data_IF_489671892595
#
_entry.id   IF_489671892595
#
_cell.length_a   1.000
_cell.length_b   1.000
_cell.length_c   1.000
_cell.angle_alpha   90.00
_cell.angle_beta   90.00
_cell.angle_gamma   90.00
#
_symmetry.space_group_name_H-M   'P 1'
#
loop_
_entity.id
_entity.type
_entity.pdbx_description
1 polymer ?
#
# COMPACT_ATOMS: atom_id res chain seq x y z
N UNK A 1 13.49 -17.18 -10.23
CA UNK A 1 13.00 -16.66 -9.15
C UNK A 1 11.20 -16.43 -9.53
N UNK A 2 10.35 -17.13 -9.43
CA UNK A 2 9.02 -18.01 -10.60
C UNK A 2 8.20 -16.57 -10.27
N UNK A 3 7.74 -16.56 -11.57
CA UNK A 3 6.27 -15.41 -11.90
C UNK A 3 4.91 -15.21 -11.00
N UNK A 4 5.04 -16.38 -10.43
CA UNK A 4 3.86 -16.72 -9.11
C UNK A 4 4.43 -15.56 -8.00
N UNK A 5 5.91 -15.59 -7.64
CA UNK A 5 6.12 -14.46 -6.65
C UNK A 5 5.74 -12.77 -6.87
N UNK A 6 5.96 -12.99 -8.61
CA UNK A 6 6.19 -11.38 -8.61
C UNK A 6 4.61 -10.96 -9.26
N UNK A 7 3.49 -11.88 -9.60
CA UNK A 7 2.11 -12.05 -9.62
C UNK A 7 1.89 -11.74 -8.08
N UNK A 8 2.00 -12.08 -7.28
CA UNK A 8 1.54 -11.81 -6.05
C UNK A 8 1.96 -10.31 -5.00
N UNK A 9 3.02 -10.49 -5.51
CA UNK A 9 3.80 -9.09 -5.02
C UNK A 9 2.86 -7.81 -5.76
N UNK A 10 2.51 -8.06 -7.36
CA UNK A 10 1.89 -7.00 -7.89
C UNK A 10 0.19 -6.82 -7.93
N UNK A 11 -0.03 -8.22 -7.02
CA UNK A 11 -1.74 -8.32 -6.61
C UNK A 11 -1.65 -7.50 -5.13
N UNK A 12 -0.07 -7.84 -4.38
CA UNK A 12 -0.26 -7.05 -2.91
C UNK A 12 -0.29 -5.29 -3.47
N UNK A 13 0.69 -5.04 -4.31
CA UNK A 13 0.88 -3.52 -4.60
C UNK A 13 -0.49 -3.03 -4.86
N UNK A 14 -1.31 -3.82 -5.74
CA UNK A 14 -2.54 -3.03 -6.31
C UNK A 14 -3.68 -2.87 -5.18
N UNK A 15 -3.31 -4.11 -4.24
CA UNK A 15 -4.22 -4.18 -3.69
C UNK A 15 -3.84 -2.88 -2.10
N UNK A 16 -3.04 -2.76 -1.70
CA UNK A 16 -2.24 -1.83 -1.02
C UNK A 16 -2.99 -0.20 -1.46
N UNK A 17 -2.27 -0.02 -3.09
CA UNK A 17 -2.97 1.21 -3.45
C UNK A 17 -4.50 1.31 -3.49
N UNK A 18 -5.49 0.47 -3.62
CA UNK A 18 -6.56 -0.22 -3.91
C UNK A 18 -7.09 0.50 -2.35
N UNK A 19 -6.75 -0.35 -1.45
CA UNK A 19 -7.18 0.03 0.09
C UNK A 19 -7.05 1.16 0.58
N UNK A 20 -5.29 2.19 0.17
CA UNK A 20 -4.75 3.46 0.54
C UNK A 20 -6.29 4.60 -0.08
N UNK A 21 -6.79 4.18 -1.64
CA UNK A 21 -7.48 4.93 -2.31
C UNK A 21 -9.00 4.75 -1.07
N UNK A 22 -9.54 3.68 -0.90
CA UNK A 22 -10.49 3.43 -0.37
C UNK A 22 -10.52 3.60 0.65
N UNK A 23 -9.60 3.78 1.70
CA UNK A 23 -9.62 4.24 3.30
C UNK A 23 -9.23 6.15 3.01
N UNK A 24 -9.64 6.81 1.50
CA UNK A 24 -9.55 8.16 1.67
C UNK A 24 -8.19 8.55 1.91
N UNK A 25 -7.27 8.04 2.46
CA UNK A 25 -5.85 8.05 2.59
C UNK A 25 -4.85 8.15 1.63
N UNK A 26 -5.37 9.81 0.61
CA UNK A 26 -4.95 9.75 -0.23
C UNK A 26 -3.17 10.94 -0.19
N UNK A 27 -3.27 10.84 1.32
CA UNK A 27 -2.13 11.75 1.57
C UNK A 27 -1.85 11.54 3.12
N UNK A 28 -0.63 11.43 3.34
CA UNK A 28 0.11 11.32 4.80
C UNK A 28 0.31 13.11 5.38
N UNK A 29 -0.58 13.20 6.21
CA UNK A 29 0.03 14.52 6.74
C UNK A 29 -0.14 15.35 5.02
N UNK A 30 0.54 16.28 5.30
CA UNK A 30 1.02 17.56 4.09
C UNK A 30 1.37 16.78 2.41
N UNK A 31 1.87 15.16 2.94
CA UNK A 31 2.39 14.69 1.19
C UNK A 31 1.48 13.67 1.01
N UNK A 32 1.43 13.89 -0.48
CA UNK A 32 0.45 13.20 -1.49
C UNK A 32 0.97 11.76 -1.24
N UNK A 33 -0.04 10.59 -1.85
CA UNK A 33 0.04 9.20 -2.00
C UNK A 33 1.23 9.37 -3.15
N UNK A 34 1.42 10.25 -4.22
CA UNK A 34 2.28 9.73 -4.96
C UNK A 34 3.60 10.44 -4.91
N UNK A 35 3.56 11.49 -3.54
CA UNK A 35 4.93 11.79 -3.05
C UNK A 35 5.45 10.54 -2.42
N UNK A 36 5.05 9.77 -1.86
CA UNK A 36 5.58 8.77 -0.94
C UNK A 36 5.80 7.24 -1.72
N UNK A 37 7.04 6.62 -1.13
CA UNK A 37 8.02 5.80 -1.98
C UNK A 37 7.16 4.26 -2.02
N UNK A 38 7.40 3.44 -2.48
CA UNK A 38 6.62 2.23 -2.78
C UNK A 38 6.45 1.50 -1.10
N UNK A 39 7.68 1.97 -0.42
CA UNK A 39 7.91 1.50 0.87
C UNK A 39 7.06 1.91 1.83
N UNK A 40 6.86 3.03 1.86
CA UNK A 40 5.98 3.75 2.73
C UNK A 40 4.60 3.24 2.70
N UNK A 41 4.35 3.43 1.34
CA UNK A 41 2.51 2.46 0.69
C UNK A 41 2.73 1.56 1.44
N UNK A 42 3.52 0.39 1.32
CA UNK A 42 3.75 -0.81 2.50
C UNK A 42 3.77 -0.80 3.81
N UNK A 43 4.28 0.25 4.21
CA UNK A 43 4.27 0.49 5.97
C UNK A 43 3.08 0.91 5.96
N UNK A 44 2.60 1.78 5.73
CA UNK A 44 1.64 2.06 5.91
C UNK A 44 0.33 1.24 5.92
N UNK A 45 0.14 0.32 4.81
CA UNK A 45 -0.62 -0.57 4.40
C UNK A 45 -0.86 -2.22 6.00
N UNK A 46 0.87 -2.43 5.84
CA UNK A 46 1.04 -2.67 6.96
C UNK A 46 0.54 -2.46 8.44
N UNK A 47 0.68 -0.70 8.65
CA UNK A 47 0.29 -0.30 9.78
C UNK A 47 -1.21 -0.24 9.90
N UNK A 48 -2.28 0.09 8.54
CA UNK A 48 -3.86 0.06 8.53
C UNK A 48 -4.48 -1.51 8.88
N UNK A 49 -3.31 -2.49 8.37
CA UNK A 49 -3.96 -3.53 8.40
C UNK A 49 -3.73 -3.96 9.72
N UNK A 50 -2.60 -3.93 10.85
CA UNK A 50 -2.20 -4.05 12.15
C UNK A 50 -3.40 -3.35 13.21
N UNK A 51 -3.47 -2.31 12.56
CA UNK A 51 -4.97 -1.41 13.50
C UNK A 51 -5.77 -2.24 13.15
N UNK A 52 -6.53 -3.49 12.38
CA UNK A 52 -7.61 -3.93 12.96
C UNK A 52 -7.85 -5.39 13.69
N UNK A 53 -6.99 -5.63 14.45
CA UNK A 53 -6.81 -6.57 15.54
C UNK A 53 -6.75 -6.13 16.66
#
# INVERSE_FOLDING_TARGET
MSRILRELVDRRKHYIIDYLIAAKHYKKGEQHLYELTLTDLEIEFARLKNRKE
#
